data_IF_358492210535
#
_entry.id   IF_358492210535
#
_cell.length_a   1.000
_cell.length_b   1.000
_cell.length_c   1.000
_cell.angle_alpha   90.00
_cell.angle_beta   90.00
_cell.angle_gamma   90.00
#
_symmetry.space_group_name_H-M   'P 1'
#
loop_
_entity.id
_entity.type
_entity.pdbx_description
1 polymer ?
#
# COMPACT_ATOMS: atom_id res chain seq x y z
N UNK A 1 -3.14 15.27 19.92
CA UNK A 1 -4.01 14.90 20.82
C UNK A 1 -4.37 12.98 21.87
N UNK A 2 -4.22 12.99 22.76
CA UNK A 2 -4.18 11.84 23.42
C UNK A 2 -4.93 10.50 22.61
N UNK A 3 -6.15 10.80 21.88
CA UNK A 3 -6.61 9.78 21.09
C UNK A 3 -5.52 8.80 20.62
N UNK A 4 -4.91 9.79 19.45
CA UNK A 4 -3.92 8.63 18.91
C UNK A 4 -2.65 8.23 19.25
N UNK A 5 -2.40 8.74 20.52
CA UNK A 5 -1.22 8.44 21.50
C UNK A 5 -0.78 6.67 22.16
N UNK A 6 -2.10 6.17 21.74
CA UNK A 6 -2.35 5.18 22.47
C UNK A 6 -1.25 4.41 21.91
N UNK A 7 -0.76 3.19 22.64
CA UNK A 7 0.51 2.14 21.77
C UNK A 7 -0.41 0.78 21.64
N UNK A 8 -0.13 0.40 20.36
CA UNK A 8 -0.42 -0.28 19.63
C UNK A 8 0.11 -1.90 20.03
N UNK A 9 1.09 -1.34 20.26
CA UNK A 9 2.66 -2.59 20.31
C UNK A 9 3.54 -1.35 20.73
N UNK A 10 4.73 -2.35 21.26
CA UNK A 10 6.03 -1.88 21.49
C UNK A 10 6.46 -1.50 20.68
N UNK A 11 6.41 0.40 21.30
CA UNK A 11 7.16 0.96 20.38
C UNK A 11 6.05 1.60 19.25
N UNK A 12 5.57 1.48 18.79
CA UNK A 12 4.42 1.74 17.82
C UNK A 12 2.94 2.79 18.64
N UNK A 13 2.66 3.66 17.99
CA UNK A 13 1.38 4.42 18.45
C UNK A 13 0.85 4.38 17.41
N UNK A 14 -0.92 4.86 17.01
CA UNK A 14 -1.53 4.83 16.00
C UNK A 14 -0.52 5.97 14.82
N UNK A 15 -0.36 6.97 14.85
CA UNK A 15 0.21 7.67 14.35
C UNK A 15 1.07 7.11 13.51
N UNK A 16 1.86 6.99 14.44
CA UNK A 16 3.70 6.21 13.56
C UNK A 16 3.34 5.00 13.10
N UNK A 17 2.84 4.37 13.53
CA UNK A 17 1.77 3.30 12.61
C UNK A 17 1.52 3.48 11.05
N UNK A 18 0.02 4.76 10.90
CA UNK A 18 -0.09 5.04 9.62
C UNK A 18 0.89 5.41 8.93
N UNK A 19 1.80 6.42 9.75
CA UNK A 19 3.02 7.16 9.05
C UNK A 19 3.56 6.00 8.17
N UNK A 20 4.14 5.49 8.53
CA UNK A 20 4.89 4.18 8.22
C UNK A 20 4.26 3.40 6.89
N UNK A 21 3.37 3.00 7.24
CA UNK A 21 2.39 2.42 6.00
C UNK A 21 1.93 3.26 5.00
N UNK A 22 1.55 4.44 5.50
CA UNK A 22 1.67 5.53 4.35
C UNK A 22 2.74 5.63 2.94
N UNK A 23 3.29 6.03 4.28
CA UNK A 23 4.95 5.95 3.31
C UNK A 23 5.10 4.87 2.77
N UNK A 24 5.14 3.69 2.61
CA UNK A 24 5.41 2.32 2.67
C UNK A 24 4.50 2.26 1.20
N UNK A 25 2.89 2.73 0.97
CA UNK A 25 1.48 2.80 -0.32
C UNK A 25 2.36 3.99 -1.27
N UNK A 26 2.82 4.99 -0.45
CA UNK A 26 3.70 5.94 -2.06
C UNK A 26 4.81 5.28 -2.27
N UNK A 27 5.61 4.81 -1.57
CA UNK A 27 6.80 3.90 -2.50
C UNK A 27 6.16 2.80 -3.31
N UNK A 28 5.84 2.23 -3.03
CA UNK A 28 5.15 1.23 -3.60
C UNK A 28 4.59 1.44 -4.76
N UNK A 29 3.61 3.09 -4.73
CA UNK A 29 3.10 3.01 -6.07
C UNK A 29 4.34 3.82 -6.90
N UNK A 30 5.20 4.75 -6.84
CA UNK A 30 6.22 4.80 -7.33
C UNK A 30 6.76 3.61 -8.01
N UNK A 31 6.93 2.77 -7.05
CA UNK A 31 8.16 1.77 -7.36
C UNK A 31 7.14 0.84 -8.75
N UNK A 32 5.74 0.62 -8.55
CA UNK A 32 4.53 -0.11 -9.39
C UNK A 32 5.25 0.94 -10.57
N UNK A 33 4.74 1.77 -11.04
CA UNK A 33 5.42 2.65 -11.58
C UNK A 33 6.38 2.72 -12.93
N UNK A 34 7.32 2.78 -11.92
CA UNK A 34 8.39 2.55 -12.45
C UNK A 34 8.77 1.02 -13.64
N UNK A 35 8.26 -0.14 -12.86
CA UNK A 35 8.36 -0.99 -13.19
C UNK A 35 7.30 -1.35 -14.75
N UNK A 36 6.82 -0.54 -14.40
CA UNK A 36 5.06 -0.13 -15.91
C UNK A 36 6.22 0.33 -16.99
N UNK A 37 6.73 1.08 -16.41
CA UNK A 37 7.85 2.32 -17.64
C UNK A 37 8.80 0.87 -18.00
N UNK A 38 9.58 0.25 -17.25
CA UNK A 38 10.52 -0.61 -17.56
C UNK A 38 9.90 -1.96 -18.60
N UNK A 39 8.38 -2.17 -18.52
CA UNK A 39 8.25 -3.36 -19.25
C UNK A 39 7.41 -2.32 -20.48
N UNK A 40 7.13 -1.13 -20.65
CA UNK A 40 7.00 -1.00 -21.46
C UNK A 40 7.98 -0.72 -22.50
N UNK A 41 9.17 -0.37 -22.26
CA UNK A 41 10.52 -0.61 -23.07
C UNK A 41 10.92 -1.70 -23.49
N UNK A 42 10.27 -2.82 -23.34
CA UNK A 42 10.24 -3.96 -23.66
C UNK A 42 9.89 -4.77 -24.90
N UNK A 43 8.66 -3.76 -24.99
CA UNK A 43 7.64 -4.12 -26.23
C UNK A 43 8.27 -3.23 -27.38
N UNK A 44 8.43 -4.21 -28.06
CA UNK A 44 9.39 -3.45 -29.72
C UNK A 44 8.59 -4.37 -30.55
N UNK A 45 7.74 -5.61 -30.59
CA UNK A 45 7.02 -6.22 -31.33
C UNK A 45 6.08 -6.50 -30.85
N UNK A 46 4.94 -6.52 -31.95
CA UNK A 46 3.50 -7.31 -31.22
C UNK A 46 3.53 -8.49 -30.43
N UNK A 47 4.49 -9.78 -31.07
CA UNK A 47 5.38 -10.97 -30.38
C UNK A 47 5.32 -11.07 -28.79
N UNK A 48 6.09 -9.81 -28.32
CA UNK A 48 6.39 -9.22 -27.45
C UNK A 48 5.43 -8.95 -26.21
N UNK A 49 3.82 -8.51 -26.79
CA UNK A 49 2.63 -8.42 -25.91
C UNK A 49 2.17 -9.90 -25.08
N UNK A 50 2.80 -10.89 -25.52
CA UNK A 50 2.28 -12.03 -25.25
C UNK A 50 3.01 -12.89 -23.96
N UNK A 51 4.15 -12.37 -23.89
CA UNK A 51 5.75 -12.19 -23.08
C UNK A 51 5.13 -11.67 -21.90
N UNK A 52 4.97 -10.15 -22.06
CA UNK A 52 5.22 -9.40 -20.97
C UNK A 52 3.68 -9.01 -20.35
N UNK A 53 2.46 -9.37 -21.49
CA UNK A 53 1.49 -8.91 -20.98
C UNK A 53 1.04 -9.43 -19.56
N UNK A 54 1.56 -10.37 -19.09
CA UNK A 54 0.58 -11.29 -17.72
C UNK A 54 1.81 -10.43 -16.66
N UNK A 55 2.77 -10.24 -17.11
CA UNK A 55 3.30 -8.98 -15.79
C UNK A 55 2.90 -7.64 -15.79
N UNK A 56 2.11 -7.31 -17.15
CA UNK A 56 1.76 -5.84 -17.20
C UNK A 56 0.59 -5.73 -16.28
N UNK A 57 -0.57 -6.82 -16.45
CA UNK A 57 -1.70 -7.00 -15.95
C UNK A 57 -1.80 -7.17 -14.23
N UNK A 58 -0.72 -7.84 -13.99
CA UNK A 58 -0.21 -7.84 -12.73
C UNK A 58 -0.10 -6.49 -11.73
N UNK A 59 1.41 -6.07 -12.41
CA UNK A 59 1.59 -4.69 -12.56
C UNK A 59 0.24 -3.60 -12.16
N UNK A 60 -0.72 -3.46 -13.38
CA UNK A 60 -1.76 -2.86 -12.66
C UNK A 60 -2.74 -2.93 -11.76
N UNK A 61 -3.10 -4.57 -11.80
CA UNK A 61 -3.66 -4.79 -10.45
C UNK A 61 -3.23 -4.09 -9.66
N UNK A 62 -1.95 -4.58 -9.13
CA UNK A 62 -1.44 -3.96 -7.85
C UNK A 62 -1.43 -2.41 -7.47
N UNK A 63 -1.12 -1.65 -8.76
CA UNK A 63 -1.56 -0.38 -8.96
C UNK A 63 -2.56 0.02 -8.43
N UNK A 64 -3.75 -0.90 -8.94
CA UNK A 64 -5.17 -0.39 -8.64
C UNK A 64 -5.72 -0.75 -7.14
N UNK A 65 -5.14 -1.90 -6.93
CA UNK A 65 -5.02 -2.05 -5.11
C UNK A 65 -4.53 -1.27 -4.47
N UNK A 66 -2.95 -0.71 -4.81
CA UNK A 66 -2.88 0.56 -4.04
C UNK A 66 -3.61 1.84 -3.88
N UNK A 67 -4.12 2.04 -4.90
CA UNK A 67 -4.70 3.55 -5.22
C UNK A 67 -6.21 3.05 -3.84
N UNK A 68 -6.65 2.09 -3.95
CA UNK A 68 -7.74 1.42 -2.90
C UNK A 68 -6.90 1.88 -1.50
N UNK A 69 -5.93 1.17 -1.06
CA UNK A 69 -5.37 1.22 -0.32
C UNK A 69 -5.20 2.50 0.18
N UNK A 70 -4.60 3.40 -0.15
CA UNK A 70 -3.90 4.71 -0.71
C UNK A 70 -5.98 5.57 0.48
N UNK A 71 -7.00 5.40 -0.25
CA UNK A 71 -8.40 6.00 -0.54
C UNK A 71 -8.32 5.60 0.96
N UNK A 72 -8.24 4.12 1.34
CA UNK A 72 -8.47 3.81 2.61
C UNK A 72 -7.84 4.53 3.34
N UNK A 73 -6.89 5.01 3.40
CA UNK A 73 -5.88 5.64 4.71
C UNK A 73 -6.41 6.88 4.79
N UNK A 74 -6.92 7.73 3.49
CA UNK A 74 -7.73 8.98 4.11
C UNK A 74 -8.39 8.59 4.42
N UNK A 75 -9.24 7.83 4.79
CA UNK A 75 -10.45 7.72 5.41
C UNK A 75 -10.28 7.25 6.99
N UNK A 76 -8.85 6.43 7.17
CA UNK A 76 -8.72 6.63 8.75
C UNK A 76 -8.17 7.48 9.20
N UNK A 77 -7.25 8.37 7.65
CA UNK A 77 -6.61 9.70 8.75
C UNK A 77 -8.02 10.75 9.48
N UNK A 78 -9.41 10.53 8.53
CA UNK A 78 -10.72 11.06 8.84
C UNK A 78 -10.83 11.01 10.10
N UNK A 79 -11.19 9.44 10.38
CA UNK A 79 -11.46 9.03 11.72
C UNK A 79 -10.60 9.64 12.66
N UNK A 80 -9.21 9.67 12.54
CA UNK A 80 -7.95 9.78 13.19
C UNK A 80 -8.15 11.23 14.17
N UNK A 81 -8.46 12.34 12.76
CA UNK A 81 -9.12 13.59 12.89
C UNK A 81 -10.19 13.99 13.67
N UNK A 82 -11.09 13.25 13.37
CA UNK A 82 -12.29 13.25 13.98
C UNK A 82 -12.14 12.85 15.93
N UNK A 83 -11.24 11.85 15.58
CA UNK A 83 -11.38 11.44 17.40
C UNK A 83 -10.63 12.13 18.03
N UNK A 84 -9.45 12.59 17.56
CA UNK A 84 -8.71 14.39 18.21
C UNK A 84 -9.68 15.13 18.77
N UNK A 85 -10.22 15.54 17.50
CA UNK A 85 -11.51 16.72 17.85
C UNK A 85 -12.42 16.35 19.15
N UNK A 86 -12.62 15.14 19.15
CA UNK A 86 -13.77 14.36 20.38
C UNK A 86 -13.23 14.43 21.22
N UNK A 87 -11.93 14.11 21.77
CA UNK A 87 -11.28 13.67 22.92
C UNK A 87 -11.38 15.03 23.80
N UNK A 88 -11.79 16.06 23.84
CA UNK A 88 -11.88 17.56 24.46
C UNK A 88 -12.80 17.39 24.43
N UNK A 89 -13.75 16.58 24.70
CA UNK A 89 -15.41 16.41 25.07
C UNK A 89 -15.35 15.23 25.66
N UNK A 90 -15.02 13.75 25.41
CA UNK A 90 -15.18 13.02 26.36
C UNK A 90 -14.42 11.62 25.57
N UNK A 91 -15.28 11.10 24.68
CA UNK A 91 -15.04 9.80 24.01
C UNK A 91 -14.69 10.15 22.59
N UNK A 92 -13.60 10.81 22.67
CA UNK A 92 -13.16 10.59 21.44
C UNK A 92 -12.02 9.91 21.28
N UNK A 93 -11.74 8.74 21.80
CA UNK A 93 -10.76 7.66 21.54
C UNK A 93 -11.27 6.91 20.55
N UNK A 94 -10.73 5.49 19.81
CA UNK A 94 -11.43 4.72 19.27
C UNK A 94 -11.63 3.81 20.17
N UNK A 95 -12.68 2.52 19.40
CA UNK A 95 -12.97 1.75 20.01
C UNK A 95 -12.34 0.81 19.89
N UNK A 96 -12.56 -0.79 20.83
CA UNK A 96 -11.88 -1.16 20.36
C UNK A 96 -12.08 -2.06 19.30
N UNK A 97 -13.34 -2.11 18.53
CA UNK A 97 -13.69 -2.91 17.36
C UNK A 97 -12.88 -1.76 16.46
N UNK A 98 -13.23 -0.61 16.73
CA UNK A 98 -12.07 0.22 15.63
C UNK A 98 -10.97 0.32 15.36
N UNK A 99 -9.93 0.14 16.55
CA UNK A 99 -8.96 -0.45 16.88
C UNK A 99 -8.46 -1.84 15.85
N UNK A 100 -8.90 -2.52 15.92
CA UNK A 100 -9.24 -3.96 15.39
C UNK A 100 -9.83 -3.61 14.34
N UNK A 101 -10.24 -3.32 13.40
CA UNK A 101 -10.77 -2.85 12.21
C UNK A 101 -9.37 -2.35 11.32
N UNK A 102 -8.81 -1.07 11.90
CA UNK A 102 -7.75 -0.25 11.87
C UNK A 102 -6.81 -1.37 11.64
N UNK A 103 -6.10 -2.67 12.48
CA UNK A 103 -5.38 -3.45 12.13
C UNK A 103 -5.28 -4.07 11.68
N UNK A 104 -6.45 -4.88 10.97
CA UNK A 104 -6.89 -5.80 9.80
C UNK A 104 -6.23 -4.97 8.50
N UNK A 105 -7.56 -3.82 8.23
CA UNK A 105 -7.09 -3.25 7.05
C UNK A 105 -5.34 -2.71 7.02
N UNK A 106 -4.70 -2.88 7.54
CA UNK A 106 -3.26 -2.59 7.88
C UNK A 106 -2.39 -3.22 7.19
N UNK A 107 -2.99 -4.74 8.00
CA UNK A 107 -2.46 -6.33 7.44
C UNK A 107 -2.55 -6.83 6.17
N UNK A 108 -3.21 -6.32 5.67
CA UNK A 108 -3.55 -6.12 4.17
C UNK A 108 -2.67 -5.79 3.20
N UNK A 109 -1.94 -4.71 3.88
CA UNK A 109 -0.83 -4.19 2.50
C UNK A 109 0.33 -4.80 2.87
N UNK A 110 0.50 -5.69 3.46
CA UNK A 110 2.02 -6.60 3.35
C UNK A 110 1.74 -7.19 2.65
N UNK A 111 0.58 -8.10 2.22
CA UNK A 111 0.31 -8.70 1.15
C UNK A 111 0.56 -8.63 -0.29
N UNK A 112 0.27 -6.88 -0.64
CA UNK A 112 0.49 -6.22 -2.01
C UNK A 112 2.04 -5.73 -2.42
N UNK A 113 2.45 -5.92 -1.01
CA UNK A 113 4.21 -5.54 -0.90
C UNK A 113 4.91 -6.97 -1.33
N UNK A 114 4.56 -7.86 -1.02
CA UNK A 114 4.81 -9.52 -1.52
C UNK A 114 4.85 -9.39 -3.26
N UNK A 115 3.29 -8.94 -3.44
CA UNK A 115 2.93 -9.33 -4.89
C UNK A 115 3.96 -8.36 -5.70
N UNK A 116 4.20 -7.24 -5.42
CA UNK A 116 5.03 -6.40 -6.17
C UNK A 116 6.19 -7.01 -6.41
N UNK A 117 6.91 -7.50 -5.17
CA UNK A 117 8.30 -8.31 -4.64
C UNK A 117 8.65 -8.99 -6.18
N UNK A 118 7.49 -9.76 -6.20
CA UNK A 118 7.44 -11.36 -6.79
C UNK A 118 7.01 -11.25 -8.45
N UNK A 119 6.60 -9.96 -8.87
CA UNK A 119 6.50 -9.22 -10.32
C UNK A 119 7.94 -8.45 -10.91
N UNK A 120 8.17 -7.84 -9.94
CA UNK A 120 9.84 -7.44 -9.96
C UNK A 120 10.71 -8.84 -10.03
N UNK A 121 10.75 -9.79 -9.96
CA UNK A 121 11.61 -10.72 -9.93
C UNK A 121 11.34 -11.36 -11.44
N UNK A 122 10.14 -11.63 -11.37
CA UNK A 122 9.46 -11.93 -13.33
C UNK A 122 10.12 -10.93 -14.14
N UNK A 123 10.23 -10.01 -14.08
CA UNK A 123 10.52 -9.13 -14.93
C UNK A 123 12.16 -9.11 -15.39
N UNK A 124 12.77 -9.22 -14.09
CA UNK A 124 13.79 -9.40 -14.37
C UNK A 124 14.95 -10.88 -15.01
N UNK A 125 13.74 -11.54 -14.29
CA UNK A 125 13.63 -12.83 -14.85
C UNK A 125 13.70 -13.09 -16.80
N UNK A 126 12.47 -12.03 -16.95
CA UNK A 126 12.51 -11.28 -18.43
C UNK A 126 13.20 -11.22 -19.22
N UNK A 127 14.11 -9.92 -18.37
CA UNK A 127 15.22 -9.03 -19.05
C UNK A 127 16.36 -10.09 -19.34
N UNK A 128 16.77 -10.95 -18.42
CA UNK A 128 17.79 -11.76 -19.04
C UNK A 128 17.61 -13.09 -19.75
N UNK A 129 16.19 -13.21 -20.12
CA UNK A 129 16.00 -14.02 -20.84
C UNK A 129 15.49 -13.23 -22.72
N UNK A 130 15.88 -12.25 -22.70
CA UNK A 130 15.18 -11.25 -24.11
C UNK A 130 16.90 -10.59 -24.60
N UNK A 131 18.03 -11.35 -24.31
CA UNK A 131 19.36 -10.89 -24.66
C UNK A 131 19.89 -11.44 -26.03
#
# INVERSE_FOLDING_TARGET
SMSTDFELFKGKNLSSLFEDIYNNQVSKKQRISSLIEELKKMVKHTGDVATVGPILHGLIDSSVKNDDQLVKMAAIAQKIIASEKKSEGQDGFLTEFEKNQLLRDLEETKQEVERVDDLEFELEELKKSVK
#
